data_IF_720442331498
#
_entry.id   IF_720442331498
#
_cell.length_a   1.000
_cell.length_b   1.000
_cell.length_c   1.000
_cell.angle_alpha   90.00
_cell.angle_beta   90.00
_cell.angle_gamma   90.00
#
_symmetry.space_group_name_H-M   'P 1'
#
loop_
_entity.id
_entity.type
_entity.pdbx_description
1 polymer ?
#
# COMPACT_ATOMS: atom_id res chain seq x y z
N UNK A 1 -9.58 7.88 -24.43
CA UNK A 1 -9.64 7.93 -23.09
C UNK A 1 -10.48 9.06 -22.49
N UNK A 2 -11.54 8.75 -21.61
CA UNK A 2 -12.41 9.91 -21.24
C UNK A 2 -11.47 9.89 -19.62
N UNK A 3 -11.07 11.14 -19.04
CA UNK A 3 -10.54 11.15 -18.32
C UNK A 3 -11.42 11.86 -17.29
N UNK A 4 -12.28 11.09 -16.25
CA UNK A 4 -12.61 11.52 -15.58
C UNK A 4 -12.32 12.72 -13.99
N UNK A 5 -13.07 13.63 -14.72
CA UNK A 5 -12.91 14.78 -14.14
C UNK A 5 -12.05 14.77 -12.01
N UNK A 6 -12.90 13.69 -11.63
CA UNK A 6 -12.77 13.24 -10.27
C UNK A 6 -11.18 13.06 -10.22
N UNK A 7 -10.81 12.22 -11.35
CA UNK A 7 -9.18 11.42 -11.24
C UNK A 7 -8.34 12.34 -11.04
N UNK A 8 -8.76 13.58 -12.12
CA UNK A 8 -7.73 14.69 -12.30
C UNK A 8 -7.68 15.67 -10.87
N UNK A 9 -8.87 15.86 -10.52
CA UNK A 9 -8.59 16.65 -9.23
C UNK A 9 -8.35 15.98 -7.89
N UNK A 10 -8.35 14.56 -8.06
CA UNK A 10 -7.96 13.95 -7.04
C UNK A 10 -5.65 13.91 -6.99
N UNK A 11 -5.55 14.03 -8.30
CA UNK A 11 -4.05 13.47 -8.46
C UNK A 11 -3.72 15.28 -7.81
N UNK A 12 -4.12 16.05 -8.83
CA UNK A 12 -3.85 17.49 -8.22
C UNK A 12 -4.01 18.11 -6.58
N UNK A 13 -5.03 17.54 -6.07
CA UNK A 13 -5.12 17.62 -4.80
C UNK A 13 -3.94 16.53 -4.26
N UNK A 14 -3.40 15.36 -4.47
CA UNK A 14 -2.43 15.07 -3.41
C UNK A 14 -1.09 15.49 -4.24
N UNK A 15 -0.83 16.39 -5.29
CA UNK A 15 0.15 17.25 -5.87
C UNK A 15 0.43 18.19 -5.09
N UNK A 16 -0.63 18.80 -4.56
CA UNK A 16 -1.05 19.78 -3.24
C UNK A 16 -0.24 19.57 -1.93
N UNK A 17 -0.94 18.35 -1.44
CA UNK A 17 -0.64 17.94 -0.43
C UNK A 17 0.81 17.49 -0.06
N UNK A 18 1.73 16.93 -1.14
CA UNK A 18 3.10 16.82 -1.39
C UNK A 18 3.94 18.23 -1.18
N UNK A 19 3.41 19.32 -2.03
CA UNK A 19 4.38 20.43 -2.20
C UNK A 19 4.11 21.12 -0.93
N UNK A 20 2.51 21.03 -0.35
CA UNK A 20 2.27 21.53 1.32
C UNK A 20 3.57 20.79 2.27
N UNK A 21 3.29 19.62 2.04
CA UNK A 21 4.26 18.80 3.33
C UNK A 21 5.70 18.94 3.02
N UNK A 22 6.37 18.92 1.69
CA UNK A 22 7.52 19.58 1.80
C UNK A 22 8.06 20.93 1.92
N UNK A 23 7.37 22.17 1.68
CA UNK A 23 7.00 23.09 2.11
C UNK A 23 7.36 23.43 3.61
N UNK A 24 5.90 22.63 4.53
CA UNK A 24 6.55 22.46 5.70
C UNK A 24 7.64 21.97 6.31
N UNK A 25 7.94 20.81 5.74
CA UNK A 25 9.04 20.13 6.30
C UNK A 25 10.67 20.98 6.00
N UNK A 26 10.50 21.79 4.67
CA UNK A 26 11.14 22.80 4.75
C UNK A 26 11.59 24.00 5.66
N UNK A 27 10.49 24.76 5.92
CA UNK A 27 9.97 25.59 7.18
C UNK A 27 10.38 25.30 8.55
N UNK A 28 10.26 24.21 8.48
CA UNK A 28 10.33 23.28 9.99
C UNK A 28 11.95 22.50 9.99
N UNK A 29 12.87 22.96 9.05
CA UNK A 29 14.30 22.76 9.01
C UNK A 29 14.44 21.04 9.31
N UNK A 30 13.44 20.16 8.78
CA UNK A 30 13.59 18.44 9.04
C UNK A 30 14.02 17.84 7.67
N UNK A 31 14.51 18.49 7.04
CA UNK A 31 14.80 17.40 5.51
C UNK A 31 16.19 17.40 5.67
N UNK A 32 16.90 17.68 6.64
CA UNK A 32 18.52 16.92 6.21
C UNK A 32 18.82 15.84 7.32
N UNK A 33 17.79 14.99 6.92
CA UNK A 33 18.31 13.61 7.77
C UNK A 33 18.79 12.63 6.51
N UNK A 34 19.83 12.40 6.90
CA UNK A 34 20.34 11.19 5.56
C UNK A 34 20.03 9.93 6.17
N UNK A 35 18.68 9.38 5.54
CA UNK A 35 18.01 8.14 5.56
C UNK A 35 19.04 7.10 5.92
N UNK A 36 19.42 6.08 6.71
CA UNK A 36 20.23 4.96 6.68
C UNK A 36 18.96 3.88 5.55
N UNK A 37 19.98 2.68 5.25
CA UNK A 37 19.99 1.92 4.50
C UNK A 37 18.51 1.35 5.05
N UNK A 38 18.63 0.51 6.59
CA UNK A 38 18.17 0.50 7.58
C UNK A 38 16.08 0.97 7.50
N UNK A 39 16.17 2.37 7.31
CA UNK A 39 15.08 2.78 7.59
C UNK A 39 14.54 2.96 6.64
N UNK A 40 15.54 3.10 5.31
CA UNK A 40 14.88 3.22 3.74
C UNK A 40 13.66 1.38 3.78
N UNK A 41 14.48 0.26 4.05
CA UNK A 41 14.07 -1.10 4.45
C UNK A 41 12.77 -1.24 4.98
N UNK A 42 12.63 -0.53 6.21
CA UNK A 42 11.88 -0.69 7.46
C UNK A 42 10.53 0.13 6.77
N UNK A 43 10.78 1.50 5.97
CA UNK A 43 9.37 1.74 5.07
C UNK A 43 9.58 1.24 3.96
N UNK A 44 9.97 1.08 3.74
CA UNK A 44 9.28 0.31 1.96
C UNK A 44 8.52 -1.38 2.45
N UNK A 45 9.22 -1.87 3.73
CA UNK A 45 8.03 -2.91 4.28
C UNK A 45 6.89 -2.34 4.81
N UNK A 46 6.69 -1.40 5.54
CA UNK A 46 5.81 -0.96 6.10
C UNK A 46 4.62 0.05 4.80
N UNK A 47 5.23 0.25 3.86
CA UNK A 47 4.35 0.50 2.48
C UNK A 47 3.52 -0.42 2.21
N UNK A 48 4.12 -1.46 1.84
CA UNK A 48 4.54 -2.78 1.55
C UNK A 48 3.17 -3.18 2.30
N UNK A 49 3.40 -3.46 3.84
CA UNK A 49 2.16 -4.16 4.45
C UNK A 49 0.86 -3.37 4.56
N UNK A 50 1.23 -1.52 4.24
CA UNK A 50 -0.52 -0.76 4.46
C UNK A 50 -0.66 -0.72 2.67
N UNK A 51 -0.63 -1.03 1.76
CA UNK A 51 -0.98 -1.21 1.02
C UNK A 51 -1.51 -2.45 0.69
N UNK A 52 -1.17 -3.26 1.41
CA UNK A 52 -1.43 -5.12 1.01
C UNK A 52 -2.78 -5.01 2.08
N UNK A 53 -2.55 -4.42 3.23
CA UNK A 53 -4.09 -4.43 4.25
C UNK A 53 -5.25 -3.44 3.65
N UNK A 54 -4.95 -2.27 3.15
CA UNK A 54 -6.23 -1.59 2.08
C UNK A 54 -6.78 -2.34 0.99
N UNK A 55 -5.69 -2.88 0.25
CA UNK A 55 -6.03 -3.04 -1.23
C UNK A 55 -6.83 -4.79 -1.22
N UNK A 56 -6.16 -5.62 -0.47
CA UNK A 56 -6.15 -7.29 -0.61
C UNK A 56 -6.93 -7.86 0.74
N UNK A 57 -6.47 -7.23 1.89
CA UNK A 57 -6.40 -7.53 3.38
C UNK A 57 -8.54 -7.63 3.55
N UNK A 58 -8.84 -8.61 4.19
CA UNK A 58 -10.12 -9.02 4.65
C UNK A 58 -10.82 -7.81 5.91
N UNK A 59 -9.67 -7.62 6.44
CA UNK A 59 -9.66 -6.43 7.51
C UNK A 59 -10.05 -5.32 7.29
N UNK A 60 -9.93 -4.66 5.75
CA UNK A 60 -10.33 -3.37 5.32
C UNK A 60 -11.37 -3.83 4.30
N UNK A 61 -12.44 -4.77 3.86
CA UNK A 61 -12.98 -5.64 3.14
C UNK A 61 -14.16 -4.87 3.28
N UNK A 62 -14.87 -4.25 4.74
CA UNK A 62 -15.83 -3.50 4.77
C UNK A 62 -15.66 -2.27 4.13
N UNK A 63 -14.81 -1.34 4.24
CA UNK A 63 -14.26 -0.26 3.98
C UNK A 63 -14.82 -0.22 2.19
N UNK A 64 -13.97 -1.13 1.47
CA UNK A 64 -13.83 -1.47 0.09
C UNK A 64 -15.45 -1.47 -0.10
N UNK A 65 -16.24 -2.43 0.44
CA UNK A 65 -17.70 -2.78 -0.23
C UNK A 65 -18.55 -1.81 0.31
N UNK A 66 -18.40 -0.76 1.13
CA UNK A 66 -19.05 0.54 0.70
C UNK A 66 -19.09 1.12 -0.29
N UNK A 67 -18.27 1.29 -1.35
CA UNK A 67 -17.73 1.66 -2.68
C UNK A 67 -18.24 0.68 -3.97
N UNK A 68 -18.88 0.05 -3.51
CA UNK A 68 -19.34 -0.93 -4.60
C UNK A 68 -20.49 -0.80 -5.82
N UNK A 69 -21.51 -0.45 -5.09
CA UNK A 69 -22.74 0.16 -5.68
C UNK A 69 -23.06 1.23 -5.52
N UNK A 70 -21.45 2.48 -5.90
CA UNK A 70 -21.65 3.75 -5.96
C UNK A 70 -21.88 3.91 -7.70
N UNK A 71 -22.53 5.20 -8.15
CA UNK A 71 -22.47 5.99 -9.24
C UNK A 71 -21.56 5.77 -9.92
N UNK A 72 -21.53 5.56 -11.18
CA UNK A 72 -20.45 5.81 -12.38
C UNK A 72 -20.42 7.41 -12.14
N UNK A 73 -18.84 7.88 -12.48
CA UNK A 73 -19.16 9.16 -12.58
C UNK A 73 -19.09 10.32 -11.03
N UNK A 74 -19.54 9.03 -9.90
CA UNK A 74 -19.40 9.65 -8.56
C UNK A 74 -17.93 10.05 -8.35
N UNK A 75 -17.73 10.56 -7.36
CA UNK A 75 -16.73 10.85 -6.45
C UNK A 75 -16.40 9.80 -5.25
N UNK A 76 -17.07 9.21 -5.10
CA UNK A 76 -17.48 8.08 -4.17
C UNK A 76 -16.65 7.16 -5.02
N UNK A 77 -17.33 6.78 -6.38
CA UNK A 77 -16.60 5.37 -7.28
C UNK A 77 -14.92 6.02 -7.45
N UNK A 78 -14.37 7.12 -7.57
CA UNK A 78 -13.37 7.63 -7.46
C UNK A 78 -12.38 7.03 -6.40
N UNK A 79 -12.77 7.14 -5.00
CA UNK A 79 -12.08 6.83 -4.11
C UNK A 79 -12.32 5.54 -4.00
N UNK A 80 -13.19 4.66 -4.31
CA UNK A 80 -13.71 3.32 -4.70
C UNK A 80 -12.21 2.82 -5.51
N UNK A 81 -12.26 3.43 -6.97
CA UNK A 81 -10.83 2.88 -7.89
C UNK A 81 -9.93 3.73 -7.07
N UNK A 82 -9.42 4.37 -6.58
CA UNK A 82 -7.95 4.47 -5.36
C UNK A 82 -7.81 3.18 -4.60
N UNK A 83 -8.55 3.51 -3.80
CA UNK A 83 -8.64 2.25 -2.86
C UNK A 83 -8.36 0.69 -2.80
N UNK A 84 -8.81 0.69 -4.23
CA UNK A 84 -8.48 -0.74 -5.00
C UNK A 84 -7.52 -0.84 -5.83
N UNK A 85 -6.94 0.08 -6.04
CA UNK A 85 -5.58 0.08 -6.95
C UNK A 85 -4.74 0.14 -6.26
N UNK A 86 -3.79 -0.97 -6.39
CA UNK A 86 -2.44 -1.10 -5.18
C UNK A 86 -1.79 -0.01 -5.32
N UNK A 87 -1.35 0.37 -6.75
CA UNK A 87 -0.28 1.46 -7.44
C UNK A 87 -0.76 2.57 -7.04
N UNK A 88 -2.02 2.87 -6.24
CA UNK A 88 -2.48 4.57 -6.54
C UNK A 88 -2.58 4.67 -4.75
N UNK A 89 -3.10 3.24 -4.45
CA UNK A 89 -3.06 3.17 -2.53
C UNK A 89 -1.63 3.38 -2.34
N UNK A 90 -0.82 2.64 -3.22
CA UNK A 90 1.00 2.43 -2.64
C UNK A 90 1.39 4.18 -2.42
N UNK A 91 0.82 4.55 -3.84
CA UNK A 91 1.57 6.08 -3.69
C UNK A 91 1.31 6.55 -2.53
N UNK A 92 0.07 6.75 -2.47
CA UNK A 92 -0.75 7.57 -1.27
C UNK A 92 0.24 7.28 0.20
N UNK A 93 -0.40 6.06 0.31
CA UNK A 93 0.65 5.54 1.97
C UNK A 93 2.28 5.18 1.69
N UNK A 94 2.87 5.48 0.83
CA UNK A 94 4.52 6.38 0.57
C UNK A 94 4.46 7.21 1.05
N UNK A 95 3.62 8.77 0.76
CA UNK A 95 3.54 9.99 1.01
C UNK A 95 3.68 9.91 2.26
N UNK A 96 2.73 9.38 2.99
CA UNK A 96 2.39 9.17 4.52
C UNK A 96 3.20 8.58 5.60
N UNK A 97 3.81 7.58 4.89
CA UNK A 97 4.87 7.17 5.83
C UNK A 97 6.13 8.17 5.41
N UNK A 98 6.88 8.22 4.34
CA UNK A 98 7.50 9.29 4.31
C UNK A 98 7.83 10.67 5.24
N UNK A 99 6.27 11.26 4.83
CA UNK A 99 6.13 12.36 5.70
C UNK A 99 6.15 11.86 7.24
N UNK A 100 5.25 11.26 7.86
CA UNK A 100 5.16 11.14 9.32
C UNK A 100 7.43 10.78 9.66
N UNK A 101 7.96 9.71 8.98
CA UNK A 101 9.22 9.62 9.30
C UNK A 101 9.70 10.91 9.81
N UNK A 102 10.25 11.70 8.59
CA UNK A 102 10.25 13.19 9.02
C UNK A 102 9.64 14.05 9.75
N UNK A 103 8.38 13.97 10.01
CA UNK A 103 7.66 15.15 10.71
C UNK A 103 7.63 15.02 12.12
N UNK A 104 7.94 13.46 12.71
CA UNK A 104 7.64 13.08 13.69
C UNK A 104 8.48 12.20 14.32
N UNK A 105 9.58 11.72 15.30
CA UNK A 105 10.12 10.43 16.37
C UNK A 105 9.13 9.82 16.88
N UNK A 106 8.06 10.25 16.79
CA UNK A 106 7.22 9.06 17.41
C UNK A 106 6.51 8.15 16.20
N UNK A 107 6.51 8.68 14.84
CA UNK A 107 6.55 7.47 13.91
C UNK A 107 7.17 6.61 13.99
N UNK A 108 8.58 6.20 13.71
CA UNK A 108 9.15 5.37 13.95
C UNK A 108 8.60 4.25 14.34
N UNK A 109 8.21 3.47 15.83
CA UNK A 109 7.43 2.61 16.22
C UNK A 109 6.58 2.05 15.92
N UNK A 110 5.36 3.25 14.92
CA UNK A 110 4.69 2.67 14.17
C UNK A 110 5.28 1.85 12.68
N UNK A 111 5.88 2.16 12.20
CA UNK A 111 6.81 2.27 10.58
C UNK A 111 7.74 0.75 11.39
N UNK A 112 8.13 0.38 12.72
CA UNK A 112 8.69 -0.49 12.78
C UNK A 112 7.73 -1.80 12.70
N UNK A 113 6.89 -1.66 13.24
CA UNK A 113 5.16 -2.76 13.48
C UNK A 113 5.01 -3.21 12.40
N UNK A 114 4.72 -1.67 11.44
CA UNK A 114 4.13 -2.13 9.90
C UNK A 114 5.09 -2.97 9.31
N UNK A 115 6.52 -2.89 9.14
CA UNK A 115 7.60 -3.41 8.60
C UNK A 115 7.55 -4.63 9.01
N UNK A 116 7.56 -5.25 10.12
CA UNK A 116 7.56 -6.51 10.97
C UNK A 116 6.24 -7.44 10.28
N UNK A 117 5.15 -6.38 10.45
CA UNK A 117 3.74 -7.22 9.94
C UNK A 117 3.99 -7.56 8.07
N UNK A 118 4.61 -6.36 7.57
CA UNK A 118 5.36 -6.84 5.76
C UNK A 118 6.07 -7.78 5.99
N UNK A 119 6.89 -7.73 6.88
CA UNK A 119 7.82 -9.45 6.58
C UNK A 119 6.93 -11.06 7.05
N UNK A 120 6.30 -10.57 7.84
CA UNK A 120 5.33 -11.54 8.42
C UNK A 120 4.73 -12.36 6.81
N UNK A 121 4.27 -11.39 6.23
CA UNK A 121 3.09 -11.39 5.14
C UNK A 121 3.18 -12.07 4.26
N UNK A 122 5.06 -11.37 3.60
CA UNK A 122 5.93 -12.13 2.57
C UNK A 122 6.13 -13.49 2.89
N UNK A 123 6.69 -13.84 4.04
CA UNK A 123 6.91 -15.17 4.62
C UNK A 123 6.21 -16.06 4.38
N UNK A 124 4.60 -15.62 5.02
CA UNK A 124 3.12 -16.20 4.81
C UNK A 124 2.82 -16.07 2.99
N UNK A 125 3.51 -15.36 2.23
CA UNK A 125 3.11 -15.80 1.06
C UNK A 125 3.96 -16.45 0.04
N UNK A 126 5.20 -16.64 0.55
CA UNK A 126 6.27 -16.84 -0.15
C UNK A 126 5.48 -19.07 0.54
N UNK A 127 5.66 -19.29 1.73
CA UNK A 127 4.99 -20.51 2.16
C UNK A 127 4.16 -20.96 1.18
N UNK A 128 2.82 -20.16 1.24
CA UNK A 128 1.83 -20.44 0.18
C UNK A 128 1.79 -20.80 -0.81
N UNK A 129 2.76 -20.00 -1.49
CA UNK A 129 3.28 -20.27 -3.11
C UNK A 129 3.91 -21.85 -3.11
N UNK A 130 5.14 -21.57 -2.09
CA UNK A 130 5.63 -23.50 -2.31
C UNK A 130 4.56 -24.41 -2.06
N UNK A 131 3.94 -24.09 -1.10
CA UNK A 131 2.91 -24.99 -0.72
C UNK A 131 1.81 -25.28 -1.89
N UNK A 132 1.60 -24.65 -2.60
CA UNK A 132 0.77 -24.35 -4.31
C UNK A 132 1.56 -25.74 -5.09
N UNK A 133 3.10 -25.08 -5.36
CA UNK A 133 3.92 -25.50 -6.57
C UNK A 133 3.96 -26.78 -5.90
N UNK A 134 4.13 -27.81 -4.79
CA UNK A 134 4.32 -29.06 -4.25
C UNK A 134 2.60 -29.56 -4.60
N UNK A 135 2.15 -29.52 -4.05
CA UNK A 135 0.54 -29.80 -4.44
C UNK A 135 0.64 -30.08 -6.19
N UNK A 136 0.80 -28.97 -7.00
CA UNK A 136 0.31 -29.17 -8.09
C UNK A 136 1.32 -30.34 -8.86
N UNK A 137 2.63 -30.70 -8.14
CA UNK A 137 3.19 -31.54 -9.23
C UNK A 137 2.55 -32.60 -8.69
N UNK A 138 2.10 -33.10 -7.66
CA UNK A 138 1.29 -33.94 -6.75
C UNK A 138 0.29 -34.51 -7.64
N UNK A 139 -0.62 -33.56 -8.15
CA UNK A 139 -1.65 -33.77 -8.82
C UNK A 139 -1.39 -33.98 -10.18
N UNK A 140 -0.44 -33.49 -11.12
CA UNK A 140 0.44 -34.11 -11.99
C UNK A 140 1.31 -35.48 -12.23
N UNK A 141 1.36 -36.03 -11.01
CA UNK A 141 1.78 -36.98 -11.00
C UNK A 141 0.55 -37.94 -11.26
N UNK A 142 -0.29 -37.81 -10.36
CA UNK A 142 -1.51 -38.65 -10.36
C UNK A 142 -2.22 -38.82 -11.27
N UNK A 143 -2.14 -37.55 -12.08
CA UNK A 143 -3.00 -37.67 -13.58
C UNK A 143 -1.90 -38.35 -14.75
N UNK A 144 -0.46 -38.54 -14.04
CA UNK A 144 0.20 -39.64 -15.34
C UNK A 144 0.02 -40.65 -14.80
N UNK A 145 -0.17 -40.98 -13.66
CA UNK A 145 0.00 -42.51 -13.39
C UNK A 145 -1.34 -43.40 -13.11
N UNK A 146 -1.97 -42.55 -13.08
CA UNK A 146 -3.84 -43.01 -13.13
C UNK A 146 -4.10 -43.80 -11.68
N UNK A 147 -3.70 -43.33 -10.75
CA UNK A 147 -4.27 -43.70 -9.24
C UNK A 147 -5.66 -42.71 -8.74
#
# INVERSE_FOLDING_TARGET
MRIHPWNTLLSLFFAGLVALAAWWLFASERIFYEVPVRDLTLMALAIFRLTRLFTYDVITKFIRDWFVNTRENSFAHTLGALLNCPWCTGLWFSFIIVFAYFATPYAWPVILILALAGVASFFMTLSNLVGWMAEGRKLEIKETFGE
#
